data_IF_753565681216
#
_entry.id   IF_753565681216
#
_cell.length_a   1.000
_cell.length_b   1.000
_cell.length_c   1.000
_cell.angle_alpha   90.00
_cell.angle_beta   90.00
_cell.angle_gamma   90.00
#
_symmetry.space_group_name_H-M   'P 1'
#
loop_
_entity.id
_entity.type
_entity.pdbx_description
1 polymer ?
#
# COMPACT_ATOMS: atom_id res chain seq x y z
N UNK A 1 -16.43 1.78 2.88
CA UNK A 1 -15.60 1.41 2.09
C UNK A 1 -14.12 1.67 2.51
N UNK A 2 -13.27 0.64 1.65
CA UNK A 2 -11.87 0.48 2.13
C UNK A 2 -11.16 1.49 1.43
N UNK A 3 -11.29 2.57 0.31
CA UNK A 3 -11.21 3.35 -0.20
C UNK A 3 -10.97 4.73 0.87
N UNK A 4 -12.72 5.02 1.42
CA UNK A 4 -12.31 6.06 2.17
C UNK A 4 -11.95 5.79 3.71
N UNK A 5 -11.53 4.50 4.19
CA UNK A 5 -10.81 4.19 5.20
C UNK A 5 -9.35 4.31 5.01
N UNK A 6 -8.84 4.56 3.84
CA UNK A 6 -7.77 4.92 3.61
C UNK A 6 -7.55 6.43 3.40
N UNK A 7 -8.58 7.13 2.76
CA UNK A 7 -8.14 8.72 2.49
C UNK A 7 -8.44 8.71 4.49
N UNK A 8 -9.06 8.41 5.16
CA UNK A 8 -9.38 8.51 6.57
C UNK A 8 -7.91 8.78 7.51
N UNK A 9 -7.20 7.38 7.38
CA UNK A 9 -6.22 7.35 8.06
C UNK A 9 -4.91 8.11 7.27
N UNK A 10 -5.49 8.45 6.17
CA UNK A 10 -4.15 9.47 5.31
C UNK A 10 -4.25 10.59 5.96
N UNK A 11 -5.68 10.87 6.40
CA UNK A 11 -5.46 12.58 6.93
C UNK A 11 -5.04 12.37 8.74
N UNK A 12 -5.60 11.04 9.09
CA UNK A 12 -5.74 10.64 10.59
C UNK A 12 -3.81 10.88 10.81
N UNK A 13 -3.21 10.02 10.15
CA UNK A 13 -1.73 10.57 9.80
C UNK A 13 -0.77 11.37 10.03
N UNK A 14 -1.23 12.19 8.93
CA UNK A 14 -0.48 13.72 8.73
C UNK A 14 -1.03 14.71 9.91
N UNK A 15 -2.23 14.30 10.21
CA UNK A 15 -2.30 15.51 11.61
C UNK A 15 -1.69 14.65 12.62
N UNK A 16 -1.06 13.59 13.27
CA UNK A 16 -0.60 13.12 13.85
C UNK A 16 1.03 13.57 13.74
N UNK A 17 1.21 13.50 12.50
CA UNK A 17 2.98 13.96 12.20
C UNK A 17 3.39 12.74 11.88
N UNK A 18 2.58 11.39 11.51
CA UNK A 18 3.58 10.24 11.39
C UNK A 18 3.54 9.78 9.59
N UNK A 19 4.85 10.84 9.69
CA UNK A 19 5.05 10.70 8.17
C UNK A 19 5.71 9.50 7.34
N UNK A 20 5.86 8.35 8.04
CA UNK A 20 5.92 7.01 7.52
C UNK A 20 4.99 6.52 7.00
N UNK A 21 3.92 6.65 8.13
CA UNK A 21 2.35 5.89 7.47
C UNK A 21 1.44 6.78 6.52
N UNK A 22 2.00 7.93 6.70
CA UNK A 22 1.30 9.04 5.61
C UNK A 22 2.09 8.95 4.62
N UNK A 23 3.26 8.69 4.20
CA UNK A 23 3.94 8.37 3.18
C UNK A 23 3.51 7.37 2.16
N UNK A 24 3.17 6.17 2.95
CA UNK A 24 2.77 4.62 2.60
C UNK A 24 1.66 4.35 2.27
N UNK A 25 0.72 5.14 2.79
CA UNK A 25 -0.95 5.71 2.60
C UNK A 25 -0.96 6.37 1.01
N UNK A 26 0.17 7.17 0.88
CA UNK A 26 0.02 8.48 -0.24
C UNK A 26 0.33 7.27 -1.62
N UNK A 27 1.18 6.25 -1.04
CA UNK A 27 1.72 5.29 -2.23
C UNK A 27 0.36 4.63 -2.60
N UNK A 28 0.21 4.00 -1.47
CA UNK A 28 -1.40 3.20 -1.58
C UNK A 28 -2.43 3.67 -2.75
N UNK A 29 -2.75 5.13 -2.34
CA UNK A 29 -3.46 5.94 -3.01
C UNK A 29 -3.18 5.89 -4.45
N UNK A 30 -2.22 6.33 -4.63
CA UNK A 30 -1.26 6.31 -6.00
C UNK A 30 -1.62 5.11 -6.99
N UNK A 31 -1.09 3.77 -6.50
CA UNK A 31 -1.39 2.47 -7.08
C UNK A 31 -2.85 2.08 -7.44
N UNK A 32 -3.70 3.09 -6.12
CA UNK A 32 -5.18 2.10 -6.45
C UNK A 32 -5.73 3.77 -7.90
N UNK A 33 -5.44 4.68 -7.77
CA UNK A 33 -5.46 5.80 -9.24
C UNK A 33 -5.45 5.24 -10.49
N UNK A 34 -3.88 4.59 -10.27
CA UNK A 34 -3.59 3.92 -11.52
C UNK A 34 -4.51 2.79 -11.75
N UNK A 35 -4.61 1.85 -10.98
CA UNK A 35 -5.57 0.78 -11.33
C UNK A 35 -6.88 0.95 -11.62
N UNK A 36 -7.35 2.63 -11.22
CA UNK A 36 -8.51 3.08 -11.85
C UNK A 36 -8.40 3.39 -13.12
N UNK A 37 -7.24 4.15 -13.70
CA UNK A 37 -7.21 4.06 -15.02
C UNK A 37 -7.03 2.65 -15.71
N UNK A 38 -6.59 1.93 -15.49
CA UNK A 38 -6.39 0.73 -15.98
C UNK A 38 -7.72 0.05 -16.23
N UNK A 39 -8.82 0.19 -14.86
CA UNK A 39 -10.06 -0.09 -15.47
C UNK A 39 -10.93 0.23 -16.19
N UNK A 40 -10.74 1.05 -16.68
CA UNK A 40 -11.24 1.85 -17.79
C UNK A 40 -11.55 1.45 -19.18
N UNK A 41 -9.79 1.04 -19.35
CA UNK A 41 -9.81 0.17 -20.74
C UNK A 41 -10.08 -1.27 -20.88
N UNK A 42 -9.87 -1.90 -19.81
CA UNK A 42 -9.74 -3.15 -19.15
C UNK A 42 -10.71 -4.10 -18.22
N UNK A 43 -10.16 -5.52 -18.03
CA UNK A 43 -11.13 -6.10 -17.04
C UNK A 43 -11.02 -5.72 -15.55
N UNK A 44 -11.92 -5.51 -14.87
CA UNK A 44 -12.04 -4.73 -13.60
C UNK A 44 -12.58 -5.68 -13.33
N UNK A 45 -12.59 -6.07 -11.15
CA UNK A 45 -13.30 -5.62 -10.79
C UNK A 45 -14.63 -5.69 -10.43
N UNK A 46 -15.54 -6.29 -10.14
CA UNK A 46 -17.09 -5.93 -9.67
C UNK A 46 -17.06 -5.02 -8.80
N UNK A 47 -16.45 -5.06 -7.52
CA UNK A 47 -16.55 -4.46 -6.19
C UNK A 47 -15.75 -3.68 -6.50
N UNK A 48 -16.10 -2.20 -6.14
CA UNK A 48 -14.76 -0.97 -5.92
C UNK A 48 -13.49 -1.63 -4.37
N UNK A 49 -14.48 -2.50 -3.10
CA UNK A 49 -13.55 -2.74 -2.56
C UNK A 49 -12.14 -4.34 -2.98
N UNK A 50 -12.78 -5.19 -3.87
CA UNK A 50 -12.20 -5.94 -4.86
C UNK A 50 -11.25 -5.59 -5.05
N UNK A 51 -11.20 -4.29 -5.78
CA UNK A 51 -10.40 -3.69 -6.53
C UNK A 51 -9.34 -3.40 -5.85
N UNK A 52 -9.36 -2.55 -4.63
CA UNK A 52 -8.76 -1.91 -3.96
C UNK A 52 -8.09 -2.85 -3.00
N UNK A 53 -8.86 -4.02 -2.47
CA UNK A 53 -8.11 -5.08 -1.98
C UNK A 53 -7.01 -5.86 -2.80
N UNK A 54 -7.32 -5.84 -4.40
CA UNK A 54 -6.24 -6.75 -5.35
C UNK A 54 -4.95 -5.76 -5.21
N UNK A 55 -5.10 -4.55 -4.96
CA UNK A 55 -4.11 -3.37 -5.27
C UNK A 55 -3.05 -3.57 -3.92
N UNK A 56 -3.75 -3.62 -2.43
CA UNK A 56 -3.07 -3.62 -1.05
C UNK A 56 -2.40 -5.04 -1.82
N UNK A 57 -3.02 -5.80 -1.68
CA UNK A 57 -2.69 -7.31 -2.27
C UNK A 57 -1.36 -7.49 -2.76
N UNK A 58 -1.05 -6.67 -3.67
CA UNK A 58 0.15 -6.67 -4.94
C UNK A 58 1.03 -5.94 -3.84
N UNK A 59 0.48 -4.88 -3.50
CA UNK A 59 1.62 -4.24 -2.64
C UNK A 59 2.55 -4.83 -1.65
N UNK A 60 1.72 -5.68 -0.92
CA UNK A 60 1.62 -6.48 0.29
C UNK A 60 2.79 -7.21 -0.19
N UNK A 61 2.66 -8.27 -1.04
CA UNK A 61 3.49 -9.03 -1.81
C UNK A 61 4.62 -8.27 -2.63
N UNK A 62 4.91 -7.35 -3.05
CA UNK A 62 6.12 -6.86 -3.63
C UNK A 62 7.08 -6.46 -2.54
N UNK A 63 6.53 -5.94 -1.22
CA UNK A 63 6.82 -5.70 0.10
C UNK A 63 7.98 -6.79 0.77
N UNK A 64 7.06 -7.64 0.63
CA UNK A 64 7.80 -9.08 1.73
C UNK A 64 9.21 -9.93 0.63
N UNK A 65 8.78 -9.79 -0.78
CA UNK A 65 9.59 -9.87 -1.85
C UNK A 65 10.97 -9.36 -1.78
N UNK A 66 10.28 -7.71 -1.74
CA UNK A 66 11.86 -6.83 -1.41
C UNK A 66 12.24 -7.43 -0.23
N UNK A 67 11.71 -7.26 0.70
CA UNK A 67 12.25 -7.55 2.01
C UNK A 67 13.46 -8.44 2.42
N UNK A 68 12.78 -9.70 1.85
CA UNK A 68 13.65 -10.78 1.63
C UNK A 68 15.03 -10.92 0.71
N UNK A 69 15.12 -9.97 0.13
CA UNK A 69 16.10 -9.87 -1.10
C UNK A 69 16.89 -9.16 -0.50
N UNK A 70 16.49 -8.25 0.76
CA UNK A 70 17.30 -7.38 1.17
C UNK A 70 18.12 -8.09 2.41
N UNK A 71 17.23 -8.67 3.23
CA UNK A 71 17.62 -9.76 4.08
C UNK A 71 18.98 -10.72 3.49
N UNK A 72 19.14 -11.12 2.04
CA UNK A 72 19.96 -12.10 1.93
C UNK A 72 21.15 -11.28 1.32
N UNK A 73 20.99 -9.74 1.15
CA UNK A 73 21.94 -8.97 0.99
C UNK A 73 22.61 -8.64 2.11
N UNK A 74 22.45 -8.49 3.38
CA UNK A 74 22.58 -8.10 4.48
C UNK A 74 22.31 -6.68 5.00
N UNK A 75 20.71 -6.35 4.03
CA UNK A 75 20.32 -4.61 4.27
C UNK A 75 19.30 -4.88 5.09
N UNK A 76 19.49 -5.13 6.46
CA UNK A 76 18.47 -5.67 7.30
C UNK A 76 17.66 -4.23 7.59
N UNK A 77 18.14 -2.97 7.97
CA UNK A 77 17.74 -1.62 7.57
C UNK A 77 16.92 -1.60 6.89
N UNK A 78 16.69 -1.82 5.19
CA UNK A 78 16.28 -1.95 4.04
C UNK A 78 14.84 -2.85 4.55
N UNK A 79 14.99 -4.25 4.85
CA UNK A 79 14.02 -5.20 5.11
C UNK A 79 12.98 -4.57 6.11
N UNK A 80 13.43 -3.94 7.47
CA UNK A 80 12.42 -3.84 8.47
C UNK A 80 11.91 -2.54 7.82
N UNK A 81 12.74 -1.48 6.82
CA UNK A 81 11.76 -0.48 6.78
C UNK A 81 10.09 -1.06 5.81
N UNK A 82 10.83 -2.03 4.63
CA UNK A 82 9.93 -2.57 4.13
C UNK A 82 8.52 -3.40 4.84
N UNK A 83 9.07 -3.72 5.61
CA UNK A 83 7.67 -4.93 6.66
C UNK A 83 6.93 -3.39 7.40
N UNK A 84 8.05 -2.71 7.96
CA UNK A 84 7.08 -1.49 8.28
C UNK A 84 5.81 -0.74 7.50
N UNK A 85 6.22 -0.67 6.10
CA UNK A 85 5.16 -0.48 5.51
C UNK A 85 4.03 -1.47 5.11
N UNK A 86 4.39 -3.19 5.02
CA UNK A 86 3.16 -3.97 5.00
C UNK A 86 1.98 -3.85 6.70
N UNK A 87 2.95 -3.34 7.29
CA UNK A 87 2.13 -3.40 8.64
C UNK A 87 1.19 -1.95 8.64
N UNK A 88 1.83 -1.24 7.65
CA UNK A 88 0.72 0.31 7.41
C UNK A 88 -0.28 -0.41 6.76
N UNK A 89 -0.14 -1.02 5.84
CA UNK A 89 -1.25 -1.82 4.75
C UNK A 89 -2.00 -2.55 4.91
N UNK A 90 -1.62 -3.26 6.48
CA UNK A 90 -2.32 -4.38 6.60
C UNK A 90 -3.88 -3.97 7.83
N UNK A 91 -3.27 -2.73 8.27
CA UNK A 91 -4.35 -2.12 9.24
C UNK A 91 -5.30 -2.39 8.78
#
# INVERSE_FOLDING_TARGET
>A
MIRDDIKAATIAAMKGGDKQTTATLRLASAAIKNRDIEARTGAAPKDDDALVTEVLQKMIKQRRESAELYRKGGREDRAAAEEGEIAVIER
#
